data_IF_716397258810
#
_entry.id   IF_716397258810
#
_cell.length_a   1.000
_cell.length_b   1.000
_cell.length_c   1.000
_cell.angle_alpha   90.00
_cell.angle_beta   90.00
_cell.angle_gamma   90.00
#
_symmetry.space_group_name_H-M   'P 1'
#
loop_
_entity.id
_entity.type
_entity.pdbx_description
1 polymer ?
#
# COMPACT_ATOMS: atom_id res chain seq x y z
N UNK A 1 7.70 12.50 14.15
CA UNK A 1 7.30 11.04 13.74
C UNK A 1 7.33 11.09 12.33
N UNK A 2 8.37 9.92 12.19
CA UNK A 2 7.63 9.73 10.40
C UNK A 2 6.22 9.01 9.99
N UNK A 3 5.42 10.13 9.36
CA UNK A 3 4.35 9.43 9.00
C UNK A 3 4.85 8.33 7.88
N UNK A 4 4.57 7.10 8.75
CA UNK A 4 4.72 6.26 8.33
C UNK A 4 3.85 5.20 7.52
N UNK A 5 3.93 5.03 6.18
CA UNK A 5 2.56 4.27 5.34
C UNK A 5 2.51 3.17 5.88
N UNK A 6 0.96 2.58 5.83
CA UNK A 6 0.44 1.55 6.29
C UNK A 6 1.26 0.52 5.35
N UNK A 7 2.09 0.82 4.11
CA UNK A 7 2.85 -0.24 3.32
C UNK A 7 3.74 -0.32 4.29
N UNK A 8 4.46 0.40 4.72
CA UNK A 8 5.86 0.67 5.62
C UNK A 8 5.12 -0.73 6.19
N UNK A 9 4.44 -0.22 7.27
CA UNK A 9 3.75 -1.24 8.61
C UNK A 9 3.78 -2.94 8.16
N UNK A 10 3.30 -2.64 7.11
CA UNK A 10 2.65 -4.11 6.47
C UNK A 10 3.80 -5.24 6.11
N UNK A 11 5.18 -4.29 5.37
CA UNK A 11 6.14 -5.38 5.30
C UNK A 11 6.94 -5.25 6.63
N UNK A 12 7.32 -4.30 7.14
CA UNK A 12 7.59 -4.84 8.59
C UNK A 12 7.35 -5.79 9.82
N UNK A 13 5.77 -5.79 9.47
CA UNK A 13 5.27 -6.93 10.70
C UNK A 13 5.20 -8.34 9.40
N UNK A 14 5.19 -8.58 8.36
CA UNK A 14 5.36 -9.43 7.18
C UNK A 14 7.07 -9.62 7.29
N UNK A 15 7.61 -10.49 7.91
CA UNK A 15 9.33 -10.53 8.18
C UNK A 15 9.81 -9.30 7.37
N UNK A 16 9.64 -7.99 7.71
CA UNK A 16 11.02 -7.12 6.96
C UNK A 16 11.07 -7.43 5.71
N UNK A 17 10.31 -7.91 5.22
CA UNK A 17 10.01 -7.69 3.58
C UNK A 17 10.94 -6.47 2.86
N UNK A 18 11.63 -6.69 1.86
CA UNK A 18 12.61 -5.61 1.51
C UNK A 18 11.40 -4.96 0.56
N UNK A 19 11.49 -3.79 0.09
CA UNK A 19 10.91 -3.23 -1.59
C UNK A 19 10.88 -3.93 -2.96
N UNK A 20 11.66 -4.70 -2.69
CA UNK A 20 11.42 -5.57 -4.11
C UNK A 20 11.00 -6.87 -3.67
N UNK A 21 10.73 -7.45 -2.46
CA UNK A 21 10.13 -8.58 -2.58
C UNK A 21 8.43 -7.94 -2.07
N UNK A 22 7.93 -6.89 -1.91
CA UNK A 22 7.12 -6.47 -1.65
C UNK A 22 6.35 -6.08 -3.33
N UNK A 23 7.42 -5.80 -3.95
CA UNK A 23 6.98 -5.18 -5.70
C UNK A 23 6.76 -6.88 -6.58
N UNK A 24 7.37 -7.95 -6.03
CA UNK A 24 7.13 -9.18 -6.52
C UNK A 24 6.12 -9.76 -5.95
N UNK A 25 5.14 -9.44 -5.30
CA UNK A 25 3.71 -9.88 -5.37
C UNK A 25 2.93 -9.48 -5.73
N UNK A 26 3.13 -8.02 -7.03
CA UNK A 26 2.06 -7.69 -7.91
C UNK A 26 2.12 -8.54 -8.90
N UNK A 27 1.22 -8.65 -10.14
CA UNK A 27 1.39 -9.12 -11.44
C UNK A 27 1.43 -8.19 -12.73
N UNK A 28 1.90 -7.37 -13.27
CA UNK A 28 3.62 -7.69 -13.18
C UNK A 28 3.65 -7.37 -11.90
N UNK A 29 4.83 -7.87 -11.60
CA UNK A 29 6.52 -7.27 -10.61
C UNK A 29 6.52 -5.74 -10.55
N UNK A 30 6.22 -5.34 -9.45
CA UNK A 30 6.53 -4.02 -9.74
C UNK A 30 7.80 -3.40 -8.87
N UNK A 31 8.38 -2.75 -9.73
CA UNK A 31 9.74 -1.99 -9.04
C UNK A 31 9.55 -1.60 -7.62
N UNK A 32 11.05 -1.49 -6.68
CA UNK A 32 11.16 -1.19 -5.65
C UNK A 32 11.04 0.44 -5.67
N UNK A 33 11.23 1.01 -6.50
CA UNK A 33 11.17 2.38 -7.04
C UNK A 33 9.57 3.00 -6.77
N UNK A 34 8.85 1.96 -7.51
CA UNK A 34 7.22 2.19 -7.13
C UNK A 34 6.66 2.15 -6.02
N UNK A 35 7.22 0.97 -5.22
CA UNK A 35 6.76 0.82 -4.16
C UNK A 35 6.96 2.22 -3.08
N UNK A 36 8.71 2.63 -3.42
CA UNK A 36 9.10 4.00 -2.36
C UNK A 36 8.10 5.07 -2.63
N UNK A 37 7.70 4.89 -4.28
CA UNK A 37 6.60 6.62 -4.26
C UNK A 37 5.26 5.69 -3.88
N UNK A 38 4.56 4.65 -3.44
CA UNK A 38 3.41 4.24 -2.78
C UNK A 38 3.63 4.59 -0.96
N UNK A 39 4.62 4.05 -0.56
CA UNK A 39 4.83 4.86 1.02
C UNK A 39 5.27 6.07 1.08
N UNK A 40 5.38 6.98 -0.01
CA UNK A 40 5.66 8.69 0.18
C UNK A 40 4.01 9.19 -0.57
N UNK A 41 2.94 8.19 -0.57
CA UNK A 41 1.65 8.33 -0.70
C UNK A 41 1.36 8.98 -2.27
N UNK A 42 2.25 8.20 -3.10
CA UNK A 42 1.77 9.01 -4.38
C UNK A 42 1.49 7.54 -4.88
N UNK A 43 0.52 6.88 -4.70
CA UNK A 43 -0.13 5.98 -5.24
C UNK A 43 -1.11 6.24 -6.22
N UNK A 44 -1.85 5.66 -7.37
CA UNK A 44 -2.90 5.74 -7.86
C UNK A 44 -4.22 5.16 -7.70
N UNK A 45 -5.38 5.23 -7.84
CA UNK A 45 -6.68 4.45 -7.25
C UNK A 45 -6.68 3.33 -7.74
N UNK A 46 -6.18 2.77 -8.88
CA UNK A 46 -5.78 1.53 -9.33
C UNK A 46 -5.02 0.35 -8.24
N UNK A 47 -4.42 1.13 -7.89
CA UNK A 47 -3.37 0.39 -7.21
C UNK A 47 -3.35 0.26 -5.64
N UNK A 48 -4.01 1.11 -5.25
CA UNK A 48 -5.14 1.03 -3.81
C UNK A 48 -5.54 -0.28 -3.64
N UNK A 49 -6.32 -0.33 -4.91
CA UNK A 49 -7.15 -1.26 -4.66
C UNK A 49 -6.34 -2.93 -5.24
N UNK A 50 -5.36 -2.87 -5.89
CA UNK A 50 -4.91 -3.68 -5.98
C UNK A 50 -3.44 -4.20 -4.57
N UNK A 51 -3.37 -3.17 -4.01
CA UNK A 51 -2.52 -3.09 -2.74
C UNK A 51 -3.69 -4.08 -1.74
N UNK A 52 -4.74 -3.63 -1.41
CA UNK A 52 -5.86 -4.32 -0.31
C UNK A 52 -5.82 -5.63 -1.42
N UNK A 53 -6.36 -5.99 -2.26
CA UNK A 53 -6.36 -7.43 -2.82
C UNK A 53 -5.32 -8.09 -2.51
N UNK A 54 -3.77 -7.78 -2.22
CA UNK A 54 -2.55 -8.47 -2.30
C UNK A 54 -2.21 -8.77 -0.64
N UNK A 55 -2.34 -7.63 -0.08
CA UNK A 55 -2.22 -7.35 1.23
C UNK A 55 -3.26 -7.24 2.62
N UNK A 56 -4.27 -7.02 1.97
CA UNK A 56 -5.35 -6.70 3.08
C UNK A 56 -5.47 -5.51 3.57
N UNK A 57 -4.55 -4.56 3.10
CA UNK A 57 -4.43 -3.00 3.45
C UNK A 57 -5.18 -2.71 3.05
N UNK A 58 -6.45 -1.76 3.84
CA UNK A 58 -7.64 -1.07 3.26
C UNK A 58 -7.04 0.27 2.38
N UNK A 59 -7.81 0.10 1.08
CA UNK A 59 -7.67 1.30 -0.31
C UNK A 59 -8.14 2.92 0.82
N UNK A 60 -8.66 2.77 1.32
CA UNK A 60 -9.15 4.41 2.25
C UNK A 60 -7.82 4.47 3.35
N UNK A 61 -7.00 3.79 3.53
CA UNK A 61 -5.93 3.94 4.47
C UNK A 61 -4.85 4.47 3.73
N UNK A 62 -4.81 3.82 2.51
CA UNK A 62 -3.70 4.69 1.30
C UNK A 62 -3.81 5.73 0.39
N UNK A 63 -5.27 5.96 0.47
CA UNK A 63 -5.77 6.87 -0.24
C UNK A 63 -6.88 7.73 0.25
N UNK A 64 -6.94 8.16 1.30
CA UNK A 64 -8.20 8.89 1.59
C UNK A 64 -8.59 10.02 0.76
N UNK A 65 -8.00 10.51 0.67
CA UNK A 65 -8.41 11.78 -0.37
C UNK A 65 -9.40 11.02 -1.73
N UNK A 66 -9.10 9.76 -1.83
CA UNK A 66 -9.95 9.50 -3.19
C UNK A 66 -10.97 8.16 -2.93
N UNK A 67 -10.47 7.34 -1.83
CA UNK A 67 -11.88 6.92 -1.69
C UNK A 67 -12.72 7.20 -0.34
N UNK A 68 -12.27 7.91 -0.06
CA UNK A 68 -12.78 8.57 1.29
C UNK A 68 -12.72 7.71 2.89
N UNK A 69 -13.26 8.63 3.95
CA UNK A 69 -13.15 7.62 5.14
C UNK A 69 -14.31 6.91 4.70
N UNK A 70 -14.12 5.41 4.87
CA UNK A 70 -15.22 4.42 4.90
C UNK A 70 -15.78 4.74 6.24
N UNK A 71 -16.64 5.47 6.42
CA UNK A 71 -17.35 4.87 7.45
C UNK A 71 -18.42 3.49 6.60
N UNK A 72 -18.44 2.38 6.85
CA UNK A 72 -19.04 1.23 6.62
C UNK A 72 -19.44 0.62 7.81
N UNK A 73 -19.93 1.18 8.77
CA UNK A 73 -20.65 0.67 9.62
C UNK A 73 -22.38 1.12 9.45
N UNK A 74 -23.03 0.03 8.69
CA UNK A 74 -24.61 -0.02 8.80
C UNK A 74 -24.70 -1.64 8.19
#
# INVERSE_FOLDING_TARGET
MANKSEITTYREEHDRMSLEEFGKLFTPPVDKSTVMRWERGNITPRRAIEIEAVTGIKRHALLPEFFGISEAAE
#
